data_IF_353610669438
#
_entry.id   IF_353610669438
#
_cell.length_a   1.000
_cell.length_b   1.000
_cell.length_c   1.000
_cell.angle_alpha   90.00
_cell.angle_beta   90.00
_cell.angle_gamma   90.00
#
_symmetry.space_group_name_H-M   'P 1'
#
loop_
_entity.id
_entity.type
_entity.pdbx_description
1 polymer ?
#
# COMPACT_ATOMS: atom_id res chain seq x y z
N UNK A 1 58.10 -12.49 5.90
CA UNK A 1 57.25 -12.19 6.70
C UNK A 1 56.81 -13.74 7.47
N UNK A 2 56.63 -13.60 8.97
CA UNK A 2 56.49 -14.72 9.66
C UNK A 2 54.65 -15.02 9.28
N UNK A 3 54.62 -16.28 9.27
CA UNK A 3 53.39 -16.77 8.98
C UNK A 3 52.16 -16.13 10.14
N UNK A 4 52.51 -16.47 11.57
CA UNK A 4 51.37 -15.51 12.34
C UNK A 4 51.10 -14.07 12.18
N UNK A 5 52.16 -13.30 11.77
CA UNK A 5 52.23 -11.82 11.58
C UNK A 5 51.05 -11.86 10.35
N UNK A 6 51.44 -12.46 9.14
CA UNK A 6 50.03 -12.45 7.80
C UNK A 6 48.68 -12.95 8.79
N UNK A 7 48.96 -13.96 9.12
CA UNK A 7 47.25 -14.25 10.01
C UNK A 7 46.63 -13.30 10.67
N UNK A 8 47.55 -13.09 11.32
CA UNK A 8 47.07 -11.74 12.31
C UNK A 8 46.44 -10.55 11.40
N UNK A 9 47.31 -10.41 10.38
CA UNK A 9 46.84 -9.00 9.57
C UNK A 9 45.70 -9.31 9.01
N UNK A 10 45.74 -10.50 8.36
CA UNK A 10 44.41 -11.10 7.52
C UNK A 10 42.83 -10.89 8.48
N UNK A 11 43.21 -11.31 9.37
CA UNK A 11 42.24 -11.01 10.87
C UNK A 11 41.62 -9.89 11.02
N UNK A 12 42.91 -8.92 11.75
CA UNK A 12 42.59 -7.62 12.37
C UNK A 12 41.87 -6.65 11.30
N UNK A 13 42.25 -6.91 9.40
CA UNK A 13 41.67 -6.28 8.13
C UNK A 13 40.11 -6.71 8.29
N UNK A 14 40.16 -8.17 8.35
CA UNK A 14 38.67 -8.91 8.34
C UNK A 14 37.47 -8.32 9.42
N UNK A 15 38.37 -8.22 10.90
CA UNK A 15 37.64 -7.45 11.73
C UNK A 15 37.12 -6.45 12.21
N UNK A 16 37.98 -5.26 11.19
CA UNK A 16 38.38 -3.69 11.09
C UNK A 16 36.92 -3.49 9.70
N UNK A 17 36.91 -4.39 8.79
CA UNK A 17 36.21 -4.40 7.76
C UNK A 17 34.15 -4.01 8.48
N UNK A 18 34.67 -5.79 9.37
CA UNK A 18 33.00 -6.11 9.75
C UNK A 18 32.86 -5.25 10.84
N UNK A 19 33.31 -4.68 11.46
CA UNK A 19 32.63 -3.75 12.17
C UNK A 19 32.89 -2.30 12.16
N UNK A 20 33.16 -1.95 10.70
CA UNK A 20 32.88 -0.50 9.87
C UNK A 20 31.67 -1.24 9.48
N UNK A 21 31.18 -2.21 8.76
CA UNK A 21 29.95 -2.40 7.97
C UNK A 21 28.93 -2.28 9.24
N UNK A 22 29.22 -3.38 10.19
CA UNK A 22 27.72 -3.35 11.33
C UNK A 22 27.90 -1.26 12.01
N UNK A 23 28.77 -0.77 12.12
CA UNK A 23 29.32 0.08 12.45
C UNK A 23 28.11 1.50 11.81
N UNK A 24 28.13 1.37 10.68
CA UNK A 24 27.69 1.91 9.65
C UNK A 24 26.23 1.49 9.68
N UNK A 25 26.18 0.26 9.52
CA UNK A 25 24.24 -0.46 9.79
C UNK A 25 23.28 0.19 11.02
N UNK A 26 24.15 0.06 11.85
CA UNK A 26 23.52 0.51 13.06
C UNK A 26 23.42 2.35 13.26
N UNK A 27 24.10 3.12 12.67
CA UNK A 27 23.95 4.53 12.46
C UNK A 27 22.84 4.88 11.11
N UNK A 28 23.00 3.77 10.58
CA UNK A 28 21.93 3.45 9.14
C UNK A 28 20.79 4.17 9.97
N UNK A 29 19.49 5.01 9.49
CA UNK A 29 17.99 5.10 9.89
C UNK A 29 17.16 3.78 9.34
N UNK A 30 16.41 3.66 10.74
CA UNK A 30 15.75 1.99 10.65
C UNK A 30 14.77 2.53 9.18
N UNK A 31 14.71 1.85 8.39
CA UNK A 31 13.55 1.59 7.39
C UNK A 31 12.32 1.42 7.87
N UNK A 32 11.18 2.23 7.85
CA UNK A 32 10.02 2.19 7.85
C UNK A 32 8.91 2.03 6.75
N UNK A 33 9.20 2.68 5.75
CA UNK A 33 8.96 2.48 4.05
C UNK A 33 8.57 1.18 3.33
N UNK A 34 7.86 0.89 2.96
CA UNK A 34 8.24 -0.58 2.60
C UNK A 34 9.53 -0.76 0.58
N UNK A 35 9.23 0.66 0.10
CA UNK A 35 10.49 0.70 -0.52
C UNK A 35 11.33 0.67 0.14
N UNK A 36 11.95 1.77 0.72
CA UNK A 36 13.01 2.50 1.24
C UNK A 36 13.13 0.95 2.18
N UNK A 37 12.52 0.20 2.76
CA UNK A 37 13.04 -1.02 3.65
C UNK A 37 13.75 -2.45 2.39
N UNK A 38 12.64 -2.58 1.61
CA UNK A 38 12.99 -3.58 0.44
C UNK A 38 14.02 -3.39 -0.49
N UNK A 39 13.82 -2.31 -0.86
CA UNK A 39 14.93 -1.71 -1.69
C UNK A 39 16.47 -1.72 -1.27
N UNK A 40 16.53 -1.52 0.12
CA UNK A 40 17.69 -1.22 1.28
C UNK A 40 18.08 0.25 0.65
N UNK A 41 17.04 1.28 0.51
CA UNK A 41 17.54 3.00 0.27
C UNK A 41 17.15 3.22 1.53
N UNK A 42 18.20 4.69 1.18
CA UNK A 42 17.73 5.91 2.19
C UNK A 42 16.76 6.62 2.93
N UNK A 43 15.78 5.88 3.83
CA UNK A 43 14.52 6.87 4.91
C UNK A 43 15.25 8.06 5.10
N UNK A 44 16.68 8.72 5.09
CA UNK A 44 16.64 10.31 5.27
C UNK A 44 16.39 10.96 3.67
N UNK A 45 16.78 10.45 2.52
CA UNK A 45 16.50 10.48 1.58
C UNK A 45 14.90 10.79 0.92
N UNK A 46 14.10 9.64 0.98
CA UNK A 46 12.91 9.16 0.48
C UNK A 46 12.13 9.20 1.48
N UNK A 47 11.97 9.40 3.35
CA UNK A 47 10.89 9.86 4.12
C UNK A 47 10.35 10.94 3.67
N UNK A 48 8.92 11.13 3.91
CA UNK A 48 8.21 12.23 3.84
C UNK A 48 8.85 13.02 5.27
N UNK A 49 8.94 14.60 4.73
CA UNK A 49 9.65 15.30 5.71
C UNK A 49 8.48 16.11 6.48
N UNK A 50 6.98 16.09 5.89
CA UNK A 50 5.82 17.43 6.29
C UNK A 50 5.15 16.60 7.05
N UNK A 51 4.98 16.39 8.24
CA UNK A 51 3.99 15.96 9.11
C UNK A 51 2.87 15.25 8.25
N UNK A 52 2.23 14.33 8.32
CA UNK A 52 1.12 14.15 7.76
C UNK A 52 0.21 14.43 8.73
N UNK A 53 -1.44 14.94 8.13
CA UNK A 53 -2.54 14.77 8.92
C UNK A 53 -2.77 13.61 9.88
N UNK A 54 -3.18 14.08 11.37
CA UNK A 54 -3.44 12.83 12.22
C UNK A 54 -4.61 12.62 12.07
N UNK A 55 -5.40 10.80 12.14
CA UNK A 55 -6.43 10.73 12.73
C UNK A 55 -6.84 10.44 14.61
N UNK A 56 -7.69 10.77 14.45
CA UNK A 56 -8.36 10.93 15.74
C UNK A 56 -8.42 9.02 15.64
N UNK A 57 -8.24 8.52 17.10
CA UNK A 57 -7.78 7.22 17.42
C UNK A 57 -9.03 6.70 17.82
N UNK A 58 -10.21 7.55 17.89
CA UNK A 58 -11.94 7.52 18.61
C UNK A 58 -12.52 6.67 16.99
N UNK A 59 -11.44 7.06 15.78
CA UNK A 59 -12.58 6.64 14.81
C UNK A 59 -11.97 5.62 13.80
N UNK A 60 -10.28 5.26 14.86
CA UNK A 60 -9.70 4.09 13.78
C UNK A 60 -10.27 2.70 14.68
N UNK A 61 -11.55 2.37 14.36
CA UNK A 61 -12.10 1.31 15.16
C UNK A 61 -12.86 0.08 13.74
N UNK A 62 -12.94 -1.06 15.26
CA UNK A 62 -13.83 -1.76 14.08
C UNK A 62 -15.07 -2.39 15.04
N UNK A 63 -16.05 -2.43 14.30
CA UNK A 63 -17.21 -3.34 14.77
C UNK A 63 -17.45 -4.74 14.96
N UNK A 64 -18.49 -5.65 15.85
CA UNK A 64 -18.75 -6.83 15.26
C UNK A 64 -19.02 -6.76 13.70
N UNK A 65 -18.86 -8.02 13.36
CA UNK A 65 -19.84 -8.19 12.17
C UNK A 65 -21.30 -8.45 11.93
N UNK A 66 -21.67 -9.53 13.11
CA UNK A 66 -22.94 -8.60 13.35
C UNK A 66 -23.73 -7.45 13.36
N UNK A 67 -22.95 -6.77 14.42
CA UNK A 67 -23.35 -4.91 13.87
C UNK A 67 -22.79 -4.21 13.07
N UNK A 68 -22.42 -4.66 12.22
CA UNK A 68 -21.67 -3.62 11.10
C UNK A 68 -22.75 -3.22 9.81
N UNK A 69 -22.38 -1.95 9.61
CA UNK A 69 -23.40 -1.45 8.38
C UNK A 69 -22.88 -1.55 7.09
N UNK A 70 -21.39 -1.59 6.96
CA UNK A 70 -20.48 -2.01 6.00
C UNK A 70 -19.34 -2.93 6.02
N UNK A 71 -19.14 -3.44 5.75
CA UNK A 71 -18.18 -5.08 5.60
C UNK A 71 -17.23 -4.07 4.42
N UNK A 72 -15.86 -4.09 4.83
CA UNK A 72 -14.86 -3.95 3.81
C UNK A 72 -13.62 -5.26 3.68
N UNK A 73 -13.71 -5.65 2.75
CA UNK A 73 -12.70 -6.82 2.00
C UNK A 73 -11.70 -6.23 0.90
N UNK A 74 -10.45 -5.47 1.99
CA UNK A 74 -9.37 -4.90 1.64
C UNK A 74 -8.25 -5.61 1.46
N UNK A 75 -7.19 -5.04 1.15
CA UNK A 75 -5.74 -5.33 1.39
C UNK A 75 -5.03 -4.14 2.24
N UNK A 76 -3.50 -4.36 2.19
CA UNK A 76 -2.54 -3.41 2.91
C UNK A 76 -3.13 -1.94 3.22
N UNK A 77 -4.33 -1.57 2.25
CA UNK A 77 -4.09 -0.38 2.19
C UNK A 77 -5.58 -0.19 3.24
N UNK A 78 -6.05 -1.01 3.62
CA UNK A 78 -7.26 -1.19 4.63
C UNK A 78 -6.74 -1.61 6.00
N UNK A 79 -5.85 -2.31 6.17
CA UNK A 79 -5.19 -3.15 7.29
C UNK A 79 -5.20 -1.57 8.54
N UNK A 80 -4.77 -0.83 8.66
CA UNK A 80 -4.61 0.44 9.38
C UNK A 80 -5.78 1.19 9.68
N UNK A 81 -6.79 0.85 9.32
CA UNK A 81 -8.47 1.58 9.44
C UNK A 81 -8.46 3.22 9.16
N UNK A 82 -7.71 3.37 8.18
CA UNK A 82 -7.09 4.83 8.18
C UNK A 82 -8.35 5.62 7.51
N UNK A 83 -8.18 5.25 6.46
CA UNK A 83 -9.48 6.10 5.30
C UNK A 83 -11.23 5.23 6.02
N UNK A 84 -11.10 3.88 6.29
CA UNK A 84 -12.06 3.80 7.14
C UNK A 84 -12.81 4.54 8.31
N UNK A 85 -12.04 5.05 9.08
CA UNK A 85 -11.98 6.47 9.82
C UNK A 85 -12.74 7.50 9.16
N UNK A 86 -13.08 7.61 8.29
CA UNK A 86 -14.50 9.05 7.90
C UNK A 86 -15.47 8.24 7.54
N UNK A 87 -15.45 6.71 7.72
CA UNK A 87 -16.56 6.17 7.55
C UNK A 87 -17.57 6.13 8.69
N UNK A 88 -16.52 5.44 10.03
CA UNK A 88 -16.78 5.53 11.37
C UNK A 88 -17.13 7.23 12.29
N UNK A 89 -16.38 8.00 11.44
CA UNK A 89 -16.85 9.40 12.09
C UNK A 89 -18.08 10.07 11.41
N UNK A 90 -18.47 9.01 10.01
CA UNK A 90 -19.69 9.69 9.31
C UNK A 90 -20.89 8.62 10.10
N UNK A 91 -20.62 7.96 11.16
CA UNK A 91 -21.96 7.08 12.51
C UNK A 91 -22.10 5.56 11.18
N UNK A 92 -20.84 5.47 10.66
CA UNK A 92 -21.15 3.88 9.88
C UNK A 92 -20.20 2.58 11.01
N UNK A 93 -21.33 1.70 11.42
CA UNK A 93 -20.49 0.90 12.12
C UNK A 93 -19.53 -0.25 10.64
N UNK A 94 -18.12 0.08 10.79
CA UNK A 94 -17.49 -0.90 9.97
C UNK A 94 -16.58 -2.16 10.89
N UNK A 95 -16.61 -3.52 9.54
CA UNK A 95 -15.91 -4.51 10.36
C UNK A 95 -14.77 -4.56 8.88
N UNK A 96 -13.87 -5.02 8.75
CA UNK A 96 -12.89 -4.86 7.95
C UNK A 96 -12.12 -6.40 8.19
N UNK A 97 -12.31 -7.23 7.04
CA UNK A 97 -11.91 -8.49 6.85
C UNK A 97 -10.19 -7.91 5.31
N UNK A 98 -9.99 -8.97 5.19
CA UNK A 98 -8.43 -9.13 4.39
C UNK A 98 -8.62 -9.98 3.25
N UNK A 99 -7.93 -9.67 2.24
CA UNK A 99 -7.76 -10.58 1.05
C UNK A 99 -7.36 -12.06 1.36
N UNK A 100 -6.15 -12.09 2.09
CA UNK A 100 -5.63 -13.28 2.63
C UNK A 100 -6.37 -14.24 3.90
N UNK A 101 -7.50 -13.57 4.31
CA UNK A 101 -8.57 -14.34 5.39
C UNK A 101 -9.54 -14.32 4.46
N UNK A 102 -9.79 -14.38 3.53
CA UNK A 102 -11.22 -14.78 2.57
C UNK A 102 -10.46 -15.92 1.84
N UNK A 103 -9.59 -15.40 1.24
CA UNK A 103 -9.50 -16.29 -0.17
C UNK A 103 -10.29 -15.55 -1.20
N UNK A 104 -10.10 -16.16 -2.55
CA UNK A 104 -10.67 -15.58 -3.79
C UNK A 104 -12.55 -14.89 -3.39
N UNK A 105 -13.28 -14.35 -4.08
CA UNK A 105 -14.20 -13.99 -3.87
C UNK A 105 -15.21 -15.20 -4.84
N UNK A 106 -15.69 -16.16 -4.57
CA UNK A 106 -16.43 -16.94 -5.05
C UNK A 106 -17.46 -16.96 -5.12
N UNK A 107 -18.41 -18.09 -6.34
CA UNK A 107 -19.80 -17.89 -6.38
C UNK A 107 -20.75 -18.14 -5.52
N UNK A 108 -20.27 -18.44 -4.05
CA UNK A 108 -20.94 -18.90 -2.93
C UNK A 108 -21.17 -17.49 -1.86
N UNK A 109 -19.86 -16.68 -2.46
CA UNK A 109 -19.43 -15.37 -1.83
C UNK A 109 -21.07 -14.81 -0.85
N UNK A 110 -22.73 -14.74 -1.34
CA UNK A 110 -23.73 -14.57 -0.75
C UNK A 110 -23.98 -15.57 0.69
N UNK A 111 -23.18 -16.35 0.31
CA UNK A 111 -24.06 -17.71 1.33
C UNK A 111 -23.17 -16.98 2.48
N UNK A 112 -21.50 -17.00 1.85
CA UNK A 112 -20.59 -16.97 3.14
C UNK A 112 -20.51 -15.54 3.96
N UNK A 113 -20.99 -14.88 3.31
CA UNK A 113 -21.19 -13.53 3.90
C UNK A 113 -22.96 -13.86 4.78
N UNK A 114 -23.76 -14.43 4.88
CA UNK A 114 -24.67 -14.62 5.67
C UNK A 114 -24.14 -15.26 6.75
N UNK A 115 -23.24 -16.75 6.25
CA UNK A 115 -23.07 -17.68 7.13
C UNK A 115 -22.12 -16.36 8.51
N UNK A 116 -21.17 -15.66 8.05
CA UNK A 116 -20.34 -14.82 8.58
C UNK A 116 -21.38 -13.72 9.96
N UNK A 117 -22.31 -14.13 9.29
CA UNK A 117 -23.69 -13.10 10.57
C UNK A 117 -23.20 -11.49 9.83
N UNK A 118 -23.04 -11.20 8.91
CA UNK A 118 -23.34 -9.67 8.57
C UNK A 118 -25.05 -9.71 8.04
N UNK A 119 -25.19 -8.40 8.11
CA UNK A 119 -26.75 -7.93 8.23
C UNK A 119 -26.41 -6.62 7.73
N UNK A 120 -25.41 -5.68 7.28
CA UNK A 120 -24.88 -4.52 7.12
C UNK A 120 -25.70 -4.42 5.78
N UNK A 121 -25.73 -3.20 5.21
CA UNK A 121 -25.99 -2.74 3.83
C UNK A 121 -25.60 -2.65 2.59
N UNK A 122 -23.94 -2.35 3.32
CA UNK A 122 -22.83 -2.28 1.97
C UNK A 122 -21.25 -3.03 2.53
N UNK A 123 -21.23 -3.50 0.84
CA UNK A 123 -19.50 -4.33 1.40
C UNK A 123 -19.09 -3.15 0.75
N UNK A 124 -17.84 -3.11 0.56
CA UNK A 124 -16.66 -2.54 0.18
C UNK A 124 -15.31 -3.40 -0.45
N UNK A 125 -15.52 -3.69 -1.63
CA UNK A 125 -14.47 -4.30 -2.08
C UNK A 125 -13.13 -3.71 -2.14
N UNK A 126 -11.64 -3.63 -1.63
CA UNK A 126 -10.70 -2.69 -1.73
C UNK A 126 -10.20 -3.46 -2.12
N UNK A 127 -9.15 -3.07 -3.67
CA UNK A 127 -7.93 -3.20 -3.86
C UNK A 127 -7.14 -2.55 -4.70
N UNK A 128 -5.53 -2.48 -4.55
CA UNK A 128 -4.88 -1.70 -5.29
C UNK A 128 -5.07 -2.32 -6.82
N UNK A 129 -5.02 -1.48 -7.51
CA UNK A 129 -4.97 -1.57 -9.04
C UNK A 129 -4.16 -2.79 -9.44
N UNK A 130 -2.91 -3.37 -9.34
CA UNK A 130 -1.83 -4.06 -9.50
C UNK A 130 -2.89 -5.69 -9.25
N UNK A 131 -3.16 -5.72 -7.98
CA UNK A 131 -3.64 -7.05 -7.72
C UNK A 131 -4.49 -7.39 -7.95
N UNK A 132 -5.81 -6.23 -8.90
CA UNK A 132 -6.65 -7.01 -8.97
C UNK A 132 -7.30 -7.15 -10.33
N UNK A 133 -6.21 -8.19 -11.18
CA UNK A 133 -6.43 -8.84 -12.43
C UNK A 133 -6.62 -10.07 -11.64
N UNK A 134 -5.55 -10.38 -10.81
CA UNK A 134 -5.32 -12.01 -10.67
C UNK A 134 -6.45 -11.93 -9.34
N UNK A 135 -6.97 -11.52 -8.34
CA UNK A 135 -7.85 -11.45 -7.68
C UNK A 135 -9.14 -11.61 -8.62
N UNK A 136 -9.88 -10.97 -9.45
CA UNK A 136 -10.78 -11.23 -10.60
C UNK A 136 -10.71 -12.79 -11.01
N UNK A 137 -9.62 -13.20 -11.76
CA UNK A 137 -9.31 -14.31 -12.27
C UNK A 137 -9.44 -15.53 -11.38
N UNK A 138 -8.90 -15.16 -10.14
CA UNK A 138 -9.16 -16.05 -9.18
C UNK A 138 -10.85 -16.68 -8.62
N UNK A 139 -11.45 -15.14 -8.31
CA UNK A 139 -12.85 -14.97 -8.21
C UNK A 139 -13.73 -15.83 -9.49
N UNK A 140 -13.26 -15.70 -10.58
CA UNK A 140 -13.72 -16.30 -11.73
C UNK A 140 -13.60 -17.39 -12.12
N UNK A 141 -12.60 -18.14 -11.18
CA UNK A 141 -12.32 -19.46 -10.77
C UNK A 141 -13.20 -19.93 -10.00
N UNK A 142 -13.35 -19.51 -8.98
CA UNK A 142 -13.78 -19.99 -7.77
C UNK A 142 -15.19 -20.04 -7.48
N UNK A 143 -15.71 -21.22 -6.91
CA UNK A 143 -16.97 -21.69 -6.47
C UNK A 143 -17.17 -21.47 -5.34
N UNK A 144 -16.15 -21.89 -4.15
CA UNK A 144 -16.68 -22.26 -2.84
C UNK A 144 -15.64 -21.47 -2.10
N UNK A 145 -16.36 -20.53 -1.18
CA UNK A 145 -15.14 -19.73 -0.33
C UNK A 145 -15.12 -20.90 0.60
N UNK A 146 -13.75 -21.55 1.07
CA UNK A 146 -13.38 -22.24 2.30
C UNK A 146 -13.47 -22.04 3.57
N UNK A 147 -12.41 -20.50 3.61
CA UNK A 147 -12.46 -20.17 4.94
C UNK A 147 -13.73 -19.13 5.83
N UNK A 148 -13.48 -19.57 7.19
CA UNK A 148 -14.58 -18.82 7.76
C UNK A 148 -13.99 -17.66 7.68
N UNK A 149 -14.96 -16.75 8.26
CA UNK A 149 -14.90 -15.21 7.73
C UNK A 149 -14.28 -14.76 9.21
N UNK A 150 -13.54 -14.03 9.17
CA UNK A 150 -12.14 -13.39 10.12
C UNK A 150 -11.79 -11.86 10.05
N UNK A 151 -12.14 -10.80 10.77
CA UNK A 151 -11.91 -9.74 11.14
C UNK A 151 -10.48 -9.52 11.27
N UNK A 152 -10.07 -8.92 10.82
CA UNK A 152 -8.79 -7.96 11.03
C UNK A 152 -8.90 -7.86 12.45
N UNK A 153 -7.93 -8.00 13.12
CA UNK A 153 -7.33 -7.83 15.21
C UNK A 153 -7.81 -6.50 14.68
N UNK A 154 -8.82 -6.08 16.13
CA UNK A 154 -9.39 -4.82 16.37
C UNK A 154 -8.41 -3.90 17.08
N UNK A 155 -8.21 -2.70 16.50
CA UNK A 155 -7.07 -1.53 16.33
C UNK A 155 -6.53 -1.32 17.77
N UNK A 156 -6.90 -1.95 18.54
CA UNK A 156 -6.41 -1.45 20.05
C UNK A 156 -5.07 -1.79 20.17
N UNK A 157 -4.43 -2.07 18.92
CA UNK A 157 -2.78 -2.40 18.60
C UNK A 157 -2.06 -1.51 18.21
N UNK A 158 -2.96 -1.07 16.77
CA UNK A 158 -2.67 0.17 15.94
C UNK A 158 -2.37 1.06 16.89
N UNK A 159 -0.92 1.76 17.07
CA UNK A 159 -1.47 3.22 17.63
C UNK A 159 -1.42 4.13 16.90
N UNK A 160 -1.92 4.94 17.21
CA UNK A 160 -2.32 5.72 16.38
C UNK A 160 -0.89 6.95 16.28
N UNK A 161 -0.09 6.40 16.35
CA UNK A 161 1.19 6.74 15.57
C UNK A 161 1.45 6.59 14.11
N UNK A 162 0.95 7.06 13.56
CA UNK A 162 0.78 7.35 11.90
C UNK A 162 1.89 8.40 11.51
N UNK A 163 2.49 8.42 12.63
CA UNK A 163 3.52 9.63 13.02
C UNK A 163 4.79 8.37 12.32
N UNK A 164 4.84 8.64 10.92
CA UNK A 164 6.26 8.12 9.87
C UNK A 164 7.21 9.17 10.21
N UNK A 165 8.09 8.93 11.63
CA UNK A 165 8.70 9.93 11.72
C UNK A 165 9.82 8.68 12.07
N UNK A 166 11.13 9.38 11.31
CA UNK A 166 12.39 8.94 11.19
C UNK A 166 12.71 8.09 12.93
N UNK A 167 12.72 6.58 13.20
CA UNK A 167 13.12 6.14 14.93
C UNK A 167 14.10 6.71 14.83
N UNK A 168 14.14 7.36 16.36
CA UNK A 168 15.54 7.73 16.68
C UNK A 168 16.54 6.56 17.29
N UNK A 169 16.49 5.75 17.06
CA UNK A 169 17.28 4.43 17.96
C UNK A 169 18.13 3.79 16.64
N UNK A 170 19.08 3.22 17.61
CA UNK A 170 20.26 2.47 16.35
C UNK A 170 19.39 1.09 15.98
N UNK A 171 19.68 0.65 14.68
CA UNK A 171 19.57 0.05 14.17
C UNK A 171 19.86 -1.73 14.08
N UNK A 172 19.03 -2.04 15.57
CA UNK A 172 19.71 -3.22 15.88
C UNK A 172 19.31 -4.53 15.47
N UNK A 173 17.89 -4.51 14.54
CA UNK A 173 17.81 -5.28 13.90
C UNK A 173 17.54 -5.62 12.38
N UNK A 174 18.53 -4.97 12.14
CA UNK A 174 19.53 -5.12 11.11
C UNK A 174 20.17 -6.19 10.82
N UNK A 175 20.06 -6.51 9.36
CA UNK A 175 21.52 -7.28 8.42
C UNK A 175 22.62 -6.77 8.61
N UNK A 176 23.55 -7.13 9.00
CA UNK A 176 25.24 -6.83 9.40
C UNK A 176 25.70 -5.98 8.34
N UNK A 177 25.39 -6.09 7.18
CA UNK A 177 25.94 -4.60 5.67
C UNK A 177 24.98 -4.83 5.44
N UNK A 178 23.14 -4.06 5.36
CA UNK A 178 22.78 -3.30 4.93
C UNK A 178 22.68 -2.29 4.57
N UNK A 179 23.14 -1.44 5.79
CA UNK A 179 23.45 -0.11 6.20
C UNK A 179 24.52 0.55 4.54
N UNK A 180 25.65 -0.64 4.92
CA UNK A 180 26.35 -0.49 3.57
C UNK A 180 25.97 -0.38 2.13
N UNK A 181 24.88 -1.21 1.97
CA UNK A 181 24.20 -1.21 0.70
C UNK A 181 22.96 -0.35 0.37
N UNK A 182 22.55 -0.24 1.73
CA UNK A 182 21.58 1.65 1.89
C UNK A 182 22.48 2.76 1.24
N UNK A 183 23.87 2.74 1.40
CA UNK A 183 24.58 3.72 1.25
C UNK A 183 24.83 3.62 -0.31
N UNK A 184 25.34 2.22 -1.01
CA UNK A 184 25.23 2.14 -2.24
C UNK A 184 24.24 2.28 -2.91
N UNK A 185 23.24 1.53 -2.72
CA UNK A 185 21.56 2.27 -3.96
C UNK A 185 21.65 3.42 -3.91
N UNK A 186 21.61 3.99 -2.97
CA UNK A 186 20.82 5.56 -2.72
C UNK A 186 22.18 6.33 -3.19
N UNK A 187 23.19 6.23 -3.16
CA UNK A 187 24.29 7.19 -4.03
C UNK A 187 24.23 6.61 -5.47
N UNK A 188 23.78 5.66 -6.00
CA UNK A 188 23.61 5.05 -7.11
C UNK A 188 22.53 6.11 -8.03
N UNK A 189 20.95 6.40 -7.13
CA UNK A 189 20.06 7.28 -7.33
C UNK A 189 20.27 8.31 -7.27
N UNK A 190 21.13 8.74 -6.25
CA UNK A 190 21.38 10.42 -6.52
C UNK A 190 22.47 10.67 -7.88
N UNK A 191 23.07 9.74 -8.10
CA UNK A 191 24.02 10.09 -9.28
C UNK A 191 23.42 10.07 -10.48
N UNK A 192 22.06 8.59 -10.77
CA UNK A 192 21.68 8.16 -12.05
C UNK A 192 20.41 9.52 -12.75
N UNK A 193 20.66 9.16 -13.64
CA UNK A 193 19.87 10.22 -15.01
C UNK A 193 18.67 9.63 -15.41
N UNK A 194 19.21 8.02 -15.36
CA UNK A 194 17.82 6.97 -16.09
C UNK A 194 17.19 6.36 -14.90
N UNK A 195 16.62 5.32 -15.22
CA UNK A 195 16.12 4.57 -14.43
C UNK A 195 16.66 3.08 -13.62
N UNK A 196 16.61 3.12 -11.99
CA UNK A 196 17.71 2.41 -11.83
C UNK A 196 16.44 1.17 -10.95
N UNK A 197 16.91 0.10 -11.49
CA UNK A 197 16.11 -0.99 -10.69
C UNK A 197 17.24 -1.93 -9.64
N UNK A 198 16.45 -1.96 -8.71
CA UNK A 198 17.10 -2.85 -7.06
C UNK A 198 16.53 -3.86 -6.57
N UNK A 199 17.21 -4.94 -7.05
CA UNK A 199 16.93 -6.36 -6.96
C UNK A 199 16.63 -6.74 -5.28
N UNK A 200 15.61 -8.07 -4.57
CA UNK A 200 15.54 -8.32 -3.66
C UNK A 200 15.95 -9.46 -3.77
N UNK A 201 16.95 -10.19 -2.48
CA UNK A 201 17.81 -11.62 -2.60
C UNK A 201 16.78 -12.49 -3.04
N UNK A 202 15.54 -12.51 -2.42
CA UNK A 202 14.33 -13.21 -2.02
C UNK A 202 13.29 -13.41 -2.92
N UNK A 203 12.94 -11.93 -4.11
CA UNK A 203 11.62 -11.52 -4.64
C UNK A 203 12.05 -11.13 -5.90
N UNK A 204 13.27 -11.19 -6.38
CA UNK A 204 13.86 -10.61 -7.77
C UNK A 204 13.92 -9.27 -7.80
N UNK A 205 13.92 -8.51 -8.94
CA UNK A 205 13.79 -6.84 -9.40
C UNK A 205 12.03 -6.60 -8.65
N UNK A 206 12.24 -5.45 -7.45
CA UNK A 206 10.92 -5.29 -6.88
C UNK A 206 11.21 -3.86 -6.81
N UNK A 207 12.10 -2.80 -6.43
CA UNK A 207 11.69 -1.08 -6.72
C UNK A 207 13.07 -0.73 -7.75
N UNK A 208 12.30 -0.07 -8.69
CA UNK A 208 12.43 0.92 -9.01
C UNK A 208 12.74 2.34 -8.64
N UNK A 209 13.54 3.10 -9.06
CA UNK A 209 14.25 4.50 -8.75
C UNK A 209 13.91 5.46 -10.26
N UNK A 210 13.31 5.83 -10.29
CA UNK A 210 13.29 7.12 -12.02
C UNK A 210 12.95 8.53 -11.56
N UNK A 211 13.74 9.28 -12.58
CA UNK A 211 13.47 10.71 -12.70
C UNK A 211 12.00 10.85 -12.54
N UNK A 212 12.09 12.30 -11.53
CA UNK A 212 10.40 12.74 -11.75
C UNK A 212 11.08 13.98 -11.44
N UNK A 213 11.06 14.87 -12.84
CA UNK A 213 11.16 16.29 -12.89
C UNK A 213 10.65 17.26 -12.48
N UNK A 214 9.55 17.18 -11.82
CA UNK A 214 8.34 17.66 -11.46
C UNK A 214 8.21 17.18 -9.44
N UNK A 215 9.00 16.64 -9.43
CA UNK A 215 8.46 15.52 -8.06
C UNK A 215 8.57 16.52 -6.79
N UNK A 216 9.74 17.59 -6.92
CA UNK A 216 9.41 18.42 -5.66
C UNK A 216 8.02 19.07 -5.60
N UNK A 217 7.00 19.31 -6.26
CA UNK A 217 5.79 20.06 -6.08
C UNK A 217 5.16 18.92 -5.58
N UNK A 218 5.26 17.71 -5.45
CA UNK A 218 4.00 16.62 -5.34
C UNK A 218 4.30 15.88 -3.85
N UNK A 219 6.29 16.25 -3.63
CA UNK A 219 6.75 14.85 -2.55
C UNK A 219 7.61 15.76 -2.07
N UNK A 220 7.61 15.50 -0.44
CA UNK A 220 8.58 16.52 0.25
C UNK A 220 9.23 16.06 0.61
N UNK A 221 10.21 14.77 0.18
CA UNK A 221 11.43 13.90 0.69
C UNK A 221 12.83 14.94 0.21
N UNK A 222 13.73 14.68 0.79
CA UNK A 222 15.04 15.60 0.37
C UNK A 222 15.53 14.71 -1.21
N UNK A 223 15.43 13.76 -1.44
CA UNK A 223 15.43 13.50 -3.21
C UNK A 223 14.22 13.22 -4.39
N UNK A 224 13.55 14.46 -3.86
CA UNK A 224 12.26 14.43 -3.94
C UNK A 224 11.72 14.64 -6.05
N UNK A 225 13.00 14.98 -6.85
CA UNK A 225 13.49 15.01 -8.29
C UNK A 225 13.66 13.70 -8.77
N UNK A 226 13.49 12.08 -7.62
CA UNK A 226 13.78 10.64 -8.11
C UNK A 226 12.44 10.10 -6.86
N UNK A 227 11.87 9.73 -7.64
CA UNK A 227 10.27 8.68 -7.44
C UNK A 227 11.52 6.75 -6.86
N UNK A 228 10.53 6.57 -5.90
CA UNK A 228 10.59 4.74 -6.03
C UNK A 228 9.27 4.61 -6.05
N UNK A 229 9.18 3.43 -7.06
CA UNK A 229 8.03 2.37 -6.99
C UNK A 229 8.30 0.83 -7.21
N UNK A 230 7.11 0.63 -6.71
CA UNK A 230 7.13 -1.02 -6.93
C UNK A 230 7.19 -1.33 -8.96
N UNK A 231 8.30 -2.38 -8.90
CA UNK A 231 8.93 -2.98 -10.42
C UNK A 231 7.23 -3.37 -10.90
N UNK A 232 6.40 -4.18 -9.73
CA UNK A 232 5.23 -4.94 -10.56
C UNK A 232 4.23 -3.77 -10.59
N UNK A 233 3.97 -2.52 -10.39
CA UNK A 233 3.01 -1.29 -11.28
C UNK A 233 3.07 -1.44 -11.92
N UNK A 234 3.90 -1.87 -13.03
CA UNK A 234 4.57 -1.88 -14.71
C UNK A 234 4.58 -3.22 -15.26
N UNK A 235 4.65 -4.44 -14.54
CA UNK A 235 4.65 -5.98 -14.77
C UNK A 235 3.27 -6.67 -14.99
N UNK A 236 2.50 -6.21 -13.99
CA UNK A 236 1.11 -7.04 -13.35
C UNK A 236 0.07 -6.70 -15.05
N UNK A 237 -0.53 -7.13 -14.87
CA UNK A 237 -1.70 -7.22 -16.18
C UNK A 237 -2.39 -5.69 -15.98
N UNK A 238 -2.43 -4.85 -16.88
CA UNK A 238 -3.08 -3.99 -16.99
C UNK A 238 -4.59 -3.83 -16.34
N UNK A 239 -5.66 -3.57 -15.78
CA UNK A 239 -7.16 -3.40 -16.07
C UNK A 239 -7.25 -2.92 -17.21
N UNK A 240 -8.82 -3.71 -17.45
CA UNK A 240 -9.37 -3.85 -18.54
C UNK A 240 -10.81 -3.58 -18.60
N UNK A 241 -11.53 -3.32 -19.53
CA UNK A 241 -12.97 -3.12 -19.54
C UNK A 241 -13.48 -4.57 -19.63
N UNK A 242 -12.74 -5.62 -19.49
CA UNK A 242 -13.26 -6.82 -19.13
C UNK A 242 -12.76 -7.45 -17.54
N UNK A 243 -12.27 -6.95 -16.71
CA UNK A 243 -12.23 -6.57 -15.42
C UNK A 243 -13.30 -5.95 -14.73
N UNK A 244 -13.72 -4.90 -15.54
CA UNK A 244 -15.26 -4.22 -15.02
C UNK A 244 -16.42 -4.97 -15.54
N UNK A 245 -16.25 -5.59 -16.31
CA UNK A 245 -17.46 -6.34 -16.71
C UNK A 245 -17.25 -7.96 -15.81
N UNK A 246 -15.93 -8.20 -15.30
CA UNK A 246 -16.24 -9.12 -13.95
C UNK A 246 -16.96 -8.43 -12.90
N UNK A 247 -16.41 -7.73 -12.10
CA UNK A 247 -16.93 -6.85 -11.22
C UNK A 247 -17.75 -6.66 -11.58
N UNK A 248 -18.76 -6.17 -12.31
CA UNK A 248 -20.56 -5.96 -12.54
C UNK A 248 -21.31 -7.00 -12.63
N UNK A 249 -20.47 -8.74 -12.85
CA UNK A 249 -21.40 -9.61 -12.85
C UNK A 249 -21.17 -10.29 -11.15
N UNK A 250 -20.14 -10.56 -10.93
CA UNK A 250 -19.56 -9.98 -9.00
C UNK A 250 -21.18 -9.45 -8.40
N UNK A 251 -21.24 -8.31 -9.08
CA UNK A 251 -22.60 -7.43 -7.93
C UNK A 251 -23.81 -8.03 -8.65
N UNK A 252 -24.36 -8.63 -9.45
CA UNK A 252 -25.25 -9.41 -9.66
C UNK A 252 -25.38 -10.82 -9.02
N UNK A 253 -24.76 -11.09 -7.99
CA UNK A 253 -25.05 -12.10 -7.24
C UNK A 253 -25.99 -12.19 -6.06
N UNK A 254 -27.19 -12.99 -6.29
CA UNK A 254 -28.37 -12.10 -5.90
C UNK A 254 -28.49 -12.56 -4.44
N UNK A 255 -28.90 -11.55 -3.53
CA UNK A 255 -29.30 -11.92 -2.34
C UNK A 255 -28.13 -10.62 -1.82
N UNK A 256 -27.38 -10.16 -2.64
CA UNK A 256 -26.17 -9.39 -2.12
C UNK A 256 -26.76 -8.25 -1.65
N UNK A 257 -25.92 -7.20 -0.45
CA UNK A 257 -25.72 -6.08 -0.40
C UNK A 257 -25.12 -5.44 -1.28
N UNK A 258 -25.23 -3.92 -1.27
CA UNK A 258 -25.09 -3.23 -2.32
C UNK A 258 -23.49 -2.79 -2.51
N UNK A 259 -22.73 -3.44 -3.09
CA UNK A 259 -21.36 -3.26 -3.62
C UNK A 259 -20.80 -2.21 -4.00
N UNK A 260 -19.70 -1.63 -3.30
CA UNK A 260 -19.11 -0.56 -3.33
C UNK A 260 -17.63 -1.01 -4.00
N UNK A 261 -16.98 -0.94 -5.06
CA UNK A 261 -15.75 -1.53 -5.71
C UNK A 261 -14.81 -0.02 -5.40
N UNK A 262 -13.66 -0.28 -4.39
CA UNK A 262 -12.58 0.79 -4.15
C UNK A 262 -11.10 0.41 -4.49
N UNK A 263 -11.33 0.90 -5.79
CA UNK A 263 -9.89 0.26 -6.32
C UNK A 263 -8.48 1.36 -6.52
N UNK A 264 -8.09 1.39 -5.80
CA UNK A 264 -6.70 2.50 -5.75
C UNK A 264 -5.84 2.07 -6.35
N UNK A 265 -5.50 3.44 -7.32
CA UNK A 265 -4.62 3.22 -8.58
C UNK A 265 -2.89 2.89 -7.54
N UNK A 266 -1.68 2.74 -8.88
CA UNK A 266 -0.74 2.34 -8.26
C UNK A 266 0.03 3.65 -8.62
N UNK A 267 0.84 3.64 -7.60
CA UNK A 267 2.02 5.04 -7.36
C UNK A 267 2.54 5.16 -8.61
N UNK A 268 2.96 4.30 -9.43
CA UNK A 268 3.37 4.36 -11.33
C UNK A 268 2.34 4.95 -11.97
N UNK A 269 0.94 4.98 -11.50
CA UNK A 269 -0.25 5.05 -12.98
C UNK A 269 -0.16 6.81 -12.37
N UNK A 270 -0.48 7.35 -10.91
CA UNK A 270 -0.76 8.13 -10.36
C UNK A 270 0.38 9.54 -11.04
N UNK A 271 1.35 9.03 -10.65
CA UNK A 271 2.95 10.18 -10.86
C UNK A 271 3.55 9.61 -12.33
N UNK A 272 3.75 8.86 -12.95
CA UNK A 272 4.00 8.80 -14.25
C UNK A 272 3.28 8.15 -15.28
N UNK A 273 2.47 7.44 -15.31
CA UNK A 273 1.29 6.70 -16.30
C UNK A 273 -0.03 7.30 -16.17
N UNK A 274 -0.59 7.98 -16.50
CA UNK A 274 -1.76 8.93 -16.02
C UNK A 274 -3.01 7.86 -17.08
N UNK A 275 -2.81 7.81 -18.14
CA UNK A 275 -3.12 6.44 -18.91
C UNK A 275 -3.69 5.40 -18.98
N UNK A 276 -2.94 4.26 -18.27
CA UNK A 276 -2.30 3.25 -18.19
C UNK A 276 -3.82 2.96 -17.70
N UNK A 277 -4.60 3.23 -17.02
CA UNK A 277 -6.15 2.40 -16.91
C UNK A 277 -7.29 3.56 -17.30
N UNK A 278 -6.97 3.85 -18.05
CA UNK A 278 -8.00 4.76 -18.95
C UNK A 278 -9.44 4.21 -19.49
N UNK A 279 -9.12 3.04 -20.20
CA UNK A 279 -10.24 2.30 -20.75
C UNK A 279 -11.17 1.41 -19.63
N UNK A 280 -10.33 0.91 -18.68
CA UNK A 280 -10.94 0.40 -17.66
C UNK A 280 -11.77 1.42 -16.55
N UNK A 281 -11.07 2.68 -16.20
CA UNK A 281 -12.06 3.55 -15.41
C UNK A 281 -13.19 4.47 -16.31
N UNK A 282 -13.12 4.37 -17.46
CA UNK A 282 -14.24 4.57 -18.15
C UNK A 282 -15.40 3.58 -18.06
N UNK A 283 -15.29 2.23 -18.18
CA UNK A 283 -16.10 1.20 -18.38
C UNK A 283 -16.12 1.05 -16.55
N UNK A 284 -15.39 1.38 -15.21
CA UNK A 284 -15.83 1.51 -13.91
C UNK A 284 -16.66 2.43 -13.80
N UNK A 285 -17.11 3.42 -14.57
CA UNK A 285 -17.61 4.57 -14.19
C UNK A 285 -19.17 4.39 -14.90
N UNK A 286 -18.88 4.09 -15.86
CA UNK A 286 -20.73 3.68 -16.73
C UNK A 286 -21.08 2.38 -16.23
N UNK A 287 -20.28 1.09 -15.78
CA UNK A 287 -21.25 0.56 -15.05
C UNK A 287 -21.56 0.69 -13.36
N UNK A 288 -21.11 2.47 -12.78
CA UNK A 288 -21.79 2.63 -11.83
C UNK A 288 -21.22 1.70 -10.51
N UNK A 289 -19.41 0.61 -10.82
CA UNK A 289 -19.25 -0.04 -9.61
C UNK A 289 -18.74 0.57 -8.60
N UNK A 290 -18.23 1.83 -8.81
CA UNK A 290 -17.36 2.70 -7.58
C UNK A 290 -16.94 3.62 -7.61
N UNK A 291 -16.15 4.83 -7.39
CA UNK A 291 -15.31 6.15 -7.19
C UNK A 291 -14.56 5.95 -8.00
N UNK A 292 -14.81 7.16 -8.72
CA UNK A 292 -13.29 7.12 -9.39
C UNK A 292 -12.02 7.24 -9.09
N UNK A 293 -11.14 6.46 -8.38
CA UNK A 293 -10.06 6.91 -7.65
C UNK A 293 -8.79 7.28 -8.45
N UNK A 294 -9.11 7.09 -9.43
CA UNK A 294 -8.02 7.73 -10.65
C UNK A 294 -7.98 8.71 -10.98
N UNK A 295 -9.07 9.57 -11.37
CA UNK A 295 -8.93 11.18 -11.51
C UNK A 295 -8.95 11.75 -10.41
N UNK A 296 -9.44 11.32 -9.19
CA UNK A 296 -9.51 11.77 -8.01
C UNK A 296 -7.44 11.80 -7.75
N UNK A 297 -7.04 10.76 -7.38
CA UNK A 297 -5.27 10.65 -7.42
C UNK A 297 -4.67 11.88 -8.64
N UNK A 298 -5.37 11.57 -9.54
CA UNK A 298 -4.47 12.35 -10.65
C UNK A 298 -4.84 14.05 -9.99
N UNK A 299 -5.79 14.37 -10.67
CA UNK A 299 -6.02 15.99 -9.63
C UNK A 299 -5.52 15.99 -8.78
N UNK A 300 -5.13 15.38 -7.62
CA UNK A 300 -5.19 15.87 -6.21
C UNK A 300 -3.84 15.44 -5.67
N UNK A 301 -2.48 14.86 -6.62
CA UNK A 301 -1.14 14.98 -6.73
C UNK A 301 -0.84 15.97 -6.58
N UNK A 302 -1.81 17.09 -7.27
CA UNK A 302 -0.87 19.11 -7.82
C UNK A 302 -1.00 19.36 -5.93
N UNK A 303 -1.90 19.16 -5.19
CA UNK A 303 -2.42 20.17 -4.17
C UNK A 303 -2.32 19.07 -3.22
N UNK A 304 -2.10 17.60 -3.09
CA UNK A 304 -2.05 17.17 -1.82
C UNK A 304 -0.38 16.90 -1.57
N UNK A 305 0.32 17.42 -1.09
CA UNK A 305 1.84 17.42 -1.26
C UNK A 305 2.08 15.38 -0.76
N UNK A 306 2.86 14.55 -0.84
CA UNK A 306 2.75 13.50 -0.08
C UNK A 306 1.55 12.63 -0.55
N UNK A 307 0.75 12.91 -1.64
CA UNK A 307 -0.34 12.13 -1.73
C UNK A 307 -0.40 10.87 -1.58
N UNK A 308 0.76 9.80 -2.12
CA UNK A 308 1.15 9.12 -1.73
C UNK A 308 2.19 8.74 -1.04
N UNK A 309 3.02 7.88 -0.01
CA UNK A 309 3.94 8.14 1.11
C UNK A 309 5.99 7.85 0.10
N UNK A 310 6.23 9.04 -0.31
CA UNK A 310 7.54 8.98 -1.00
C UNK A 310 8.14 7.93 -1.02
N UNK A 311 8.72 7.27 0.40
CA UNK A 311 9.12 6.05 0.62
C UNK A 311 8.65 4.51 0.98
N UNK A 312 7.06 4.90 0.58
CA UNK A 312 5.90 3.88 0.51
C UNK A 312 5.56 3.21 -0.81
N UNK A 313 5.06 1.95 -1.02
CA UNK A 313 3.51 1.51 -2.16
C UNK A 313 2.53 2.39 -1.69
N UNK A 314 1.89 2.94 -0.40
CA UNK A 314 0.68 3.44 0.28
C UNK A 314 0.82 4.50 0.63
N UNK A 315 -0.52 5.03 0.49
CA UNK A 315 -0.86 6.23 0.42
C UNK A 315 -0.40 6.80 1.69
N UNK A 316 0.00 8.11 2.13
CA UNK A 316 0.38 9.56 2.95
C UNK A 316 -0.90 9.05 3.59
N UNK A 317 -1.05 9.59 5.31
CA UNK A 317 -2.19 9.82 6.05
C UNK A 317 -2.82 11.31 5.39
N UNK A 318 -2.85 11.98 4.50
CA UNK A 318 -3.29 13.04 3.66
C UNK A 318 -3.76 11.95 2.65
N UNK A 319 -3.37 11.44 1.88
CA UNK A 319 -4.25 10.21 0.98
C UNK A 319 -4.98 9.53 1.45
N UNK A 320 -5.13 8.62 2.95
CA UNK A 320 -6.13 8.00 3.39
C UNK A 320 -6.81 9.06 3.50
N UNK A 321 -7.16 10.13 3.98
CA UNK A 321 -7.93 11.02 4.79
C UNK A 321 -8.77 11.55 3.24
N UNK A 322 -8.05 12.00 1.87
CA UNK A 322 -8.95 12.14 1.06
C UNK A 322 -10.02 11.00 0.21
N UNK A 323 -8.87 9.55 0.52
CA UNK A 323 -9.70 8.45 -0.06
C UNK A 323 -11.03 8.01 0.70
N UNK A 324 -10.78 8.17 1.96
CA UNK A 324 -11.57 8.08 2.95
C UNK A 324 -12.77 8.65 3.10
N UNK A 325 -12.74 10.32 2.83
CA UNK A 325 -14.07 11.53 2.01
C UNK A 325 -14.52 10.82 1.14
N UNK A 326 -13.99 10.38 0.06
CA UNK A 326 -14.56 10.00 -1.18
C UNK A 326 -14.97 8.82 -0.81
N UNK A 327 -15.02 7.67 0.11
CA UNK A 327 -15.57 6.59 0.03
C UNK A 327 -16.94 7.11 1.19
N UNK A 328 -16.76 7.78 1.99
CA UNK A 328 -17.59 8.50 2.71
C UNK A 328 -19.06 8.98 1.62
N UNK A 329 -18.34 9.77 0.83
CA UNK A 329 -19.62 9.85 0.14
C UNK A 329 -20.47 9.15 -1.16
N UNK A 330 -19.77 8.11 -1.51
CA UNK A 330 -20.07 6.96 -2.43
C UNK A 330 -20.77 5.95 -1.79
N UNK A 331 -20.93 5.74 -0.10
CA UNK A 331 -22.03 4.91 0.55
C UNK A 331 -23.24 6.21 0.41
N UNK A 332 -22.48 7.09 0.87
CA UNK A 332 -24.13 8.31 1.18
C UNK A 332 -24.86 8.49 -0.16
N UNK A 333 -24.20 8.28 -1.52
CA UNK A 333 -24.88 8.64 -2.19
C UNK A 333 -25.58 7.34 -2.98
N UNK A 334 -24.75 5.97 -2.76
CA UNK A 334 -25.49 5.07 -2.45
C UNK A 334 -26.93 5.03 -1.30
N UNK A 335 -27.18 5.22 -0.93
CA UNK A 335 -28.37 5.25 -0.20
C UNK A 335 -29.69 6.29 -0.67
N UNK A 336 -29.16 7.23 -1.79
CA UNK A 336 -30.32 7.88 -2.56
C UNK A 336 -31.13 7.48 -3.71
#
# INVERSE_FOLDING_TARGET
>A
MKPGVLWLRIYGVGFVVCFALLWITLLTPIAYGDLTRVGRISETEFAARRPGPKFDSAYLVDSPVSAADVLVIGDSFSIRFAWQAALVEGGYRVVTTHWDKTGPLCANFPEWLRRSGFKGRYVIIESIERLLPERLDEAAACTTMSLPFQAIPRATQLAADTAMTLPQRLNWDAEWASGWLTYIHTRAIKTSRADLVFDHPRWGDLIVSRPLPNGCKEFSNRLCNKGIFLVDDDRNPMLSPSSAALMARFDGLAGMPKIIWMVIPNKTTVYLNQDHASSFVQALGALHLGPDLFALAANSRHHVMDLYSPNDTHLSPAGYQLVGARMLQAVKDSEK
#
